data_IF_941246195928
#
_entry.id   IF_941246195928
#
_cell.length_a   1.000
_cell.length_b   1.000
_cell.length_c   1.000
_cell.angle_alpha   90.00
_cell.angle_beta   90.00
_cell.angle_gamma   90.00
#
_symmetry.space_group_name_H-M   'P 1'
#
loop_
_entity.id
_entity.type
_entity.pdbx_description
1 polymer ?
#
# COMPACT_ATOMS: atom_id res chain seq x y z
N UNK A 1 -36.81 -48.45 10.72
CA UNK A 1 -36.72 -48.18 9.26
C UNK A 1 -37.33 -46.89 9.42
N UNK A 2 -36.85 -45.67 9.29
CA UNK A 2 -35.38 -45.53 9.23
C UNK A 2 -35.50 -43.74 9.66
N UNK A 3 -34.56 -43.56 10.65
CA UNK A 3 -34.27 -41.97 10.61
C UNK A 3 -33.64 -41.75 10.08
N UNK A 4 -33.52 -41.15 9.12
CA UNK A 4 -32.34 -40.72 8.44
C UNK A 4 -32.12 -38.98 9.39
N UNK A 5 -31.26 -39.10 9.81
CA UNK A 5 -30.32 -37.78 10.35
C UNK A 5 -29.89 -37.23 9.33
N UNK A 6 -30.70 -36.18 8.74
CA UNK A 6 -30.07 -35.03 7.81
C UNK A 6 -28.68 -34.35 8.80
N UNK A 7 -27.75 -34.95 8.46
CA UNK A 7 -26.59 -34.35 9.19
C UNK A 7 -26.14 -33.23 8.69
N UNK A 8 -26.84 -32.16 8.77
CA UNK A 8 -26.36 -30.49 8.36
C UNK A 8 -24.91 -30.45 8.61
N UNK A 9 -23.86 -30.39 7.39
CA UNK A 9 -22.71 -30.19 7.67
C UNK A 9 -23.13 -28.67 7.46
N UNK A 10 -22.67 -28.10 9.00
CA UNK A 10 -22.57 -27.07 8.93
C UNK A 10 -21.17 -26.61 9.33
N UNK A 11 -20.78 -26.08 7.75
CA UNK A 11 -19.41 -25.88 7.36
C UNK A 11 -18.68 -25.05 8.68
N UNK A 12 -17.78 -25.71 9.28
CA UNK A 12 -17.30 -24.88 10.73
C UNK A 12 -17.31 -23.73 9.82
N UNK A 13 -17.87 -22.74 11.33
CA UNK A 13 -17.81 -21.20 10.66
C UNK A 13 -16.04 -20.67 10.89
N UNK A 14 -15.71 -20.40 9.51
CA UNK A 14 -14.33 -20.12 9.22
C UNK A 14 -14.00 -19.10 10.40
N UNK A 15 -12.84 -19.32 11.02
CA UNK A 15 -12.55 -18.84 12.28
C UNK A 15 -12.46 -17.48 11.75
N UNK A 16 -13.07 -16.54 12.92
CA UNK A 16 -13.44 -15.29 12.70
C UNK A 16 -11.96 -14.22 12.32
N UNK A 17 -11.00 -14.77 11.64
CA UNK A 17 -9.60 -14.52 11.63
C UNK A 17 -9.57 -12.86 11.29
N UNK A 18 -8.86 -11.72 12.11
CA UNK A 18 -9.00 -10.70 11.52
C UNK A 18 -7.69 -10.70 10.52
N UNK A 19 -8.19 -9.97 9.51
CA UNK A 19 -6.92 -9.87 8.68
C UNK A 19 -6.76 -8.25 8.42
N UNK A 20 -5.57 -8.08 7.56
CA UNK A 20 -4.98 -6.42 7.48
C UNK A 20 -4.67 -6.85 5.98
N UNK A 21 -4.02 -5.97 5.32
CA UNK A 21 -3.67 -5.53 4.11
C UNK A 21 -2.68 -4.69 4.22
N UNK A 22 -1.14 -4.87 4.08
CA UNK A 22 -0.17 -4.15 4.13
C UNK A 22 0.55 -3.57 3.03
N UNK A 23 0.97 -2.83 2.34
CA UNK A 23 1.64 -2.63 1.11
C UNK A 23 3.33 -1.89 1.69
N UNK A 24 4.05 -1.86 0.48
CA UNK A 24 5.49 -1.65 0.66
C UNK A 24 6.18 -2.40 -0.17
N UNK A 25 7.05 -2.12 0.50
CA UNK A 25 8.97 -3.05 -0.68
C UNK A 25 9.83 -2.78 0.15
N UNK A 26 10.79 -3.76 -0.53
CA UNK A 26 11.56 -4.05 0.54
C UNK A 26 12.82 -2.65 0.75
N UNK A 27 12.94 -1.36 -0.23
CA UNK A 27 13.62 -0.05 0.18
C UNK A 27 13.06 0.69 1.35
N UNK A 28 11.28 0.45 1.55
CA UNK A 28 11.09 0.86 2.83
C UNK A 28 10.94 -0.22 3.82
N UNK A 29 11.52 -1.30 4.36
CA UNK A 29 11.65 -1.93 5.22
C UNK A 29 10.76 -2.54 6.07
N UNK A 30 9.76 -3.45 5.69
CA UNK A 30 9.32 -3.05 4.07
C UNK A 30 8.04 -2.99 4.27
N UNK A 31 7.08 -2.04 5.17
CA UNK A 31 6.33 -1.21 5.33
C UNK A 31 5.75 0.19 4.83
N UNK A 32 5.17 0.31 4.29
CA UNK A 32 4.39 2.23 3.99
C UNK A 32 2.85 2.45 4.85
N UNK A 33 1.48 1.22 4.27
CA UNK A 33 0.64 1.46 4.49
C UNK A 33 -0.05 -0.01 4.70
N UNK A 34 -0.52 0.20 5.49
CA UNK A 34 -1.85 -0.78 6.24
C UNK A 34 -3.04 -0.19 6.44
N UNK A 35 -3.86 -1.14 6.50
CA UNK A 35 -5.82 -1.32 7.06
C UNK A 35 -5.68 -2.27 8.39
N UNK A 36 -6.28 -1.07 9.48
CA UNK A 36 -6.98 -1.85 10.48
C UNK A 36 -7.61 -3.18 10.36
N UNK A 37 -7.58 -3.76 11.47
CA UNK A 37 -8.44 -5.15 11.82
C UNK A 37 -10.15 -4.32 11.75
N UNK A 38 -9.93 -3.35 12.04
CA UNK A 38 -11.67 -2.29 12.23
C UNK A 38 -12.11 -1.53 11.23
N UNK A 39 -11.29 -1.49 10.53
CA UNK A 39 -11.80 -0.76 8.65
C UNK A 39 -13.15 -1.66 8.55
N UNK A 40 -13.46 -0.75 7.64
CA UNK A 40 -14.86 -1.22 6.87
C UNK A 40 -14.18 -2.52 5.89
N UNK A 41 -15.25 -3.14 5.75
CA UNK A 41 -14.82 -4.36 4.60
C UNK A 41 -14.65 -3.93 3.33
N UNK A 42 -15.01 -2.81 3.27
CA UNK A 42 -14.82 -2.67 1.70
C UNK A 42 -13.37 -1.69 1.58
N UNK A 43 -13.24 -0.93 2.70
CA UNK A 43 -11.64 -0.14 2.92
C UNK A 43 -10.42 -1.49 3.03
N UNK A 44 -10.75 -2.68 3.70
CA UNK A 44 -10.03 -3.86 3.48
C UNK A 44 -9.53 -4.15 2.74
N UNK A 45 -10.45 -4.55 1.32
CA UNK A 45 -10.70 -5.24 0.06
C UNK A 45 -10.40 -4.35 -0.91
N UNK A 46 -10.37 -2.74 -0.94
CA UNK A 46 -10.30 -2.21 -2.28
C UNK A 46 -8.74 -0.85 -1.90
N UNK A 47 -8.53 -1.11 -0.50
CA UNK A 47 -7.88 0.05 -0.09
C UNK A 47 -6.04 -0.67 0.47
N UNK A 48 -4.82 -0.42 0.46
CA UNK A 48 -3.94 -0.59 0.90
C UNK A 48 -3.54 -0.07 2.18
N UNK A 49 -4.36 0.71 2.65
CA UNK A 49 -5.18 1.26 3.82
C UNK A 49 -4.29 2.99 4.31
N UNK A 50 -3.91 3.02 4.99
CA UNK A 50 -3.41 4.20 5.59
C UNK A 50 -1.89 4.28 6.49
N UNK A 51 -1.07 5.03 6.08
CA UNK A 51 0.41 5.52 6.01
C UNK A 51 0.34 5.01 7.64
N UNK A 52 1.56 4.27 7.74
CA UNK A 52 1.62 3.88 9.17
C UNK A 52 2.35 5.07 10.05
N UNK A 53 2.22 4.58 11.51
CA UNK A 53 2.76 5.41 12.42
C UNK A 53 3.93 6.19 11.20
N UNK A 54 4.52 7.91 11.76
CA UNK A 54 5.49 8.14 11.75
C UNK A 54 6.14 8.49 9.97
N UNK A 55 5.41 7.62 9.28
CA UNK A 55 5.43 7.51 7.59
C UNK A 55 4.38 8.32 6.88
N UNK A 56 5.26 9.39 6.08
CA UNK A 56 4.96 10.27 5.48
C UNK A 56 4.52 9.73 4.19
N UNK A 57 3.45 9.51 3.64
CA UNK A 57 2.83 9.25 1.95
C UNK A 57 2.61 10.48 1.14
N UNK A 58 3.05 10.73 -0.13
CA UNK A 58 2.63 11.22 -0.88
C UNK A 58 2.22 10.33 -2.05
N UNK A 59 1.26 11.69 -3.37
CA UNK A 59 0.95 11.01 -4.70
C UNK A 59 1.44 12.22 -5.41
N UNK A 60 2.75 11.78 -6.19
CA UNK A 60 3.04 13.06 -7.83
C UNK A 60 3.08 12.78 -8.77
N UNK A 61 2.73 13.73 -9.79
CA UNK A 61 2.53 13.75 -11.26
C UNK A 61 3.98 13.03 -11.96
N UNK A 62 3.99 12.83 -12.93
CA UNK A 62 5.44 12.75 -13.98
C UNK A 62 6.33 14.23 -13.47
N UNK A 63 5.46 15.05 -13.60
CA UNK A 63 6.43 16.55 -14.19
C UNK A 63 7.19 17.10 -12.69
N UNK A 64 6.56 17.17 -11.19
CA UNK A 64 7.14 17.60 -10.31
C UNK A 64 6.91 16.61 -8.94
N UNK A 65 8.41 17.08 -7.85
CA UNK A 65 7.89 16.34 -6.83
C UNK A 65 6.81 16.62 -5.89
N UNK A 66 5.83 17.59 -6.44
CA UNK A 66 5.09 18.37 -5.79
C UNK A 66 3.61 17.46 -5.72
N UNK A 67 3.08 17.00 -4.58
CA UNK A 67 1.98 16.89 -3.90
C UNK A 67 0.70 16.87 -5.23
N UNK A 68 0.28 15.97 -5.73
CA UNK A 68 -1.19 15.78 -6.50
C UNK A 68 -2.00 16.28 -5.47
N UNK A 69 -3.58 17.16 -6.58
CA UNK A 69 -4.82 17.24 -4.91
C UNK A 69 -5.08 15.48 -5.14
N UNK A 70 -5.98 15.45 -4.12
CA UNK A 70 -6.43 14.50 -3.33
C UNK A 70 -7.62 13.40 -4.25
N UNK A 71 -7.46 12.21 -4.73
CA UNK A 71 -7.89 11.63 -5.90
C UNK A 71 -7.35 11.59 -6.93
N UNK A 72 -6.27 12.38 -7.51
CA UNK A 72 -5.65 12.53 -8.09
C UNK A 72 -4.68 11.01 -8.25
N UNK A 73 -4.69 10.22 -9.52
CA UNK A 73 -3.64 9.24 -9.68
C UNK A 73 -2.33 9.70 -9.92
N UNK A 74 -1.32 9.25 -9.55
CA UNK A 74 0.32 9.31 -9.70
C UNK A 74 1.24 8.50 -8.62
N UNK A 75 2.46 9.08 -8.76
CA UNK A 75 3.08 7.99 -8.09
C UNK A 75 2.92 8.22 -6.77
N UNK A 76 3.23 6.70 -5.82
CA UNK A 76 3.50 6.65 -4.97
C UNK A 76 4.59 7.27 -4.57
N UNK A 77 4.91 8.08 -3.75
CA UNK A 77 6.14 8.38 -2.79
C UNK A 77 6.16 8.29 -1.28
N UNK A 78 6.94 7.44 -0.36
CA UNK A 78 7.28 7.39 0.76
C UNK A 78 8.23 7.86 1.94
N UNK A 79 8.26 8.88 2.86
CA UNK A 79 9.10 9.08 3.75
C UNK A 79 9.08 9.05 5.01
N UNK A 80 10.03 8.35 5.72
CA UNK A 80 10.12 8.15 7.20
C UNK A 80 11.42 7.67 7.33
N UNK A 81 11.07 6.86 8.76
CA UNK A 81 12.38 5.97 9.50
C UNK A 81 12.67 4.75 8.84
N UNK A 82 11.68 4.00 8.03
CA UNK A 82 12.01 2.89 7.39
C UNK A 82 12.73 2.61 6.21
N UNK A 83 12.64 4.20 5.64
CA UNK A 83 13.15 4.09 4.12
C UNK A 83 14.94 3.31 4.32
N UNK A 84 15.49 2.80 3.20
CA UNK A 84 16.77 2.37 3.27
C UNK A 84 17.98 3.47 3.56
N UNK A 85 19.01 2.75 3.59
CA UNK A 85 20.17 3.57 3.13
C UNK A 85 20.41 3.40 2.03
N UNK A 86 20.01 2.31 1.31
CA UNK A 86 20.65 3.08 -0.16
C UNK A 86 21.19 1.33 -0.64
N UNK A 87 20.81 1.20 -2.03
CA UNK A 87 21.69 0.17 -2.65
C UNK A 87 23.15 0.13 -2.41
N UNK A 88 23.89 -1.22 -2.00
CA UNK A 88 24.90 -1.52 -1.90
C UNK A 88 25.43 -1.14 -3.47
N UNK A 89 26.90 -0.37 -3.13
CA UNK A 89 27.83 0.00 -4.42
C UNK A 89 27.17 0.27 -5.31
N UNK A 90 25.84 1.13 -5.28
CA UNK A 90 25.14 1.39 -6.13
C UNK A 90 24.79 3.29 -5.86
N UNK A 91 25.43 4.15 -5.41
CA UNK A 91 24.88 5.37 -5.12
C UNK A 91 24.63 6.09 -5.82
N UNK A 92 24.62 6.14 -7.42
CA UNK A 92 23.32 6.34 -8.87
C UNK A 92 21.99 6.01 -8.65
N UNK A 93 21.87 4.89 -8.55
CA UNK A 93 20.93 4.10 -8.32
C UNK A 93 20.31 4.59 -7.29
N UNK A 94 20.44 4.28 -6.08
CA UNK A 94 20.13 5.21 -4.34
C UNK A 94 19.63 7.05 -4.88
N UNK A 95 20.77 7.44 -5.76
CA UNK A 95 19.93 8.67 -5.61
C UNK A 95 18.39 8.89 -6.79
N UNK A 96 18.54 8.25 -7.41
CA UNK A 96 17.29 8.24 -8.41
C UNK A 96 15.98 7.23 -7.79
N UNK A 97 15.94 6.54 -6.69
CA UNK A 97 15.07 6.07 -5.96
C UNK A 97 14.86 6.78 -4.50
N UNK A 98 15.79 7.65 -4.47
CA UNK A 98 15.73 8.55 -2.71
C UNK A 98 16.18 9.62 -3.16
N UNK A 99 15.15 10.47 -3.55
CA UNK A 99 15.19 11.96 -3.50
C UNK A 99 16.47 12.81 -2.38
N UNK A 100 16.57 14.46 -2.65
CA UNK A 100 17.50 14.47 -1.56
C UNK A 100 16.30 15.37 -0.34
N UNK A 101 15.15 15.14 -0.75
CA UNK A 101 14.33 15.60 0.85
C UNK A 101 13.79 14.19 1.50
N UNK A 102 14.35 13.06 1.12
CA UNK A 102 13.88 11.58 1.58
C UNK A 102 13.12 10.88 1.14
N UNK A 103 12.64 11.34 -0.10
CA UNK A 103 11.63 10.62 -0.61
C UNK A 103 11.61 9.46 -1.22
N UNK A 104 11.12 8.47 -0.70
CA UNK A 104 11.20 7.50 -1.86
C UNK A 104 10.27 6.77 -2.54
N UNK A 105 10.63 7.06 -4.34
CA UNK A 105 10.07 6.78 -5.62
C UNK A 105 9.80 5.38 -5.57
N UNK A 106 8.52 5.17 -5.49
CA UNK A 106 8.15 3.76 -5.57
C UNK A 106 8.03 2.72 -6.72
N UNK A 107 7.63 3.72 -7.94
CA UNK A 107 7.52 3.44 -8.79
C UNK A 107 6.08 2.86 -9.19
N UNK A 108 5.16 2.85 -7.92
CA UNK A 108 3.48 2.30 -8.41
C UNK A 108 3.04 3.42 -8.14
N UNK A 109 1.78 3.20 -8.80
CA UNK A 109 0.84 3.93 -9.54
C UNK A 109 -0.44 4.18 -8.28
N UNK A 110 -1.10 4.87 -7.79
CA UNK A 110 -1.83 5.00 -6.45
C UNK A 110 -2.49 6.13 -6.57
N UNK A 111 -3.75 6.52 -5.94
CA UNK A 111 -4.53 7.27 -5.88
C UNK A 111 -5.06 7.14 -3.92
N UNK A 112 -4.87 8.49 -3.32
CA UNK A 112 -5.15 8.75 -2.38
C UNK A 112 -6.53 9.70 -1.99
N UNK A 113 -7.21 8.77 -1.25
CA UNK A 113 -8.74 9.40 -0.82
C UNK A 113 -8.56 10.94 0.62
N UNK A 114 -9.46 10.94 0.79
CA UNK A 114 -9.84 12.42 1.72
C UNK A 114 -9.25 11.79 3.17
N UNK A 115 -9.69 10.84 3.24
CA UNK A 115 -9.53 9.87 4.36
C UNK A 115 -8.41 9.66 4.64
N UNK A 116 -7.18 9.83 3.90
CA UNK A 116 -5.66 9.28 4.03
C UNK A 116 -5.60 7.85 3.29
N UNK A 117 -6.51 6.82 2.84
CA UNK A 117 -6.72 5.60 1.99
C UNK A 117 -6.09 5.53 1.07
N UNK A 118 -5.15 4.71 0.50
CA UNK A 118 -4.33 4.58 -0.61
C UNK A 118 -4.93 3.40 -1.03
N UNK A 119 -5.01 3.79 -2.32
CA UNK A 119 -5.27 2.37 -3.43
C UNK A 119 -4.39 1.96 -4.76
N UNK A 120 -3.56 1.10 -4.76
CA UNK A 120 -2.41 0.90 -6.09
C UNK A 120 -3.20 0.34 -6.74
N UNK A 121 -2.96 1.35 -8.24
CA UNK A 121 -3.63 0.49 -9.34
C UNK A 121 -2.76 0.51 -10.80
N UNK A 122 -1.72 0.02 -10.25
CA UNK A 122 -0.30 -0.41 -11.13
C UNK A 122 0.75 -0.02 -10.97
N UNK A 123 2.38 -0.51 -11.97
CA UNK A 123 3.44 -0.07 -11.72
C UNK A 123 3.37 1.14 -13.26
N UNK A 124 4.53 2.16 -12.73
CA UNK A 124 4.36 3.20 -13.28
C UNK A 124 5.12 2.89 -14.94
N UNK A 125 5.66 1.99 -15.07
CA UNK A 125 6.23 1.03 -15.66
C UNK A 125 6.20 0.11 -16.96
N UNK A 126 4.80 -0.07 -16.26
CA UNK A 126 3.98 -1.02 -16.99
C UNK A 126 2.75 -0.20 -17.62
N UNK A 127 2.92 1.13 -17.44
CA UNK A 127 1.60 2.10 -18.12
C UNK A 127 2.05 2.19 -20.17
N UNK A 128 0.98 1.11 -20.68
CA UNK A 128 1.27 1.81 -22.03
C UNK A 128 0.35 2.63 -21.99
N UNK A 129 1.01 3.99 -22.84
CA UNK A 129 -0.06 4.86 -23.68
C UNK A 129 0.37 4.84 -24.94
#
# INVERSE_FOLDING_TARGET
MTGCLQNSLRRPSAASARFSTLYGQTELSPAVTQTSPDDSAHDKLHTVGRPLWQVEVKIVGPADADPLPVGEPGEICARGYQVMLGYHDLPEATAQTVDRDGWLHTGDLGVMDERGYVTVSGRLKDMII
#
